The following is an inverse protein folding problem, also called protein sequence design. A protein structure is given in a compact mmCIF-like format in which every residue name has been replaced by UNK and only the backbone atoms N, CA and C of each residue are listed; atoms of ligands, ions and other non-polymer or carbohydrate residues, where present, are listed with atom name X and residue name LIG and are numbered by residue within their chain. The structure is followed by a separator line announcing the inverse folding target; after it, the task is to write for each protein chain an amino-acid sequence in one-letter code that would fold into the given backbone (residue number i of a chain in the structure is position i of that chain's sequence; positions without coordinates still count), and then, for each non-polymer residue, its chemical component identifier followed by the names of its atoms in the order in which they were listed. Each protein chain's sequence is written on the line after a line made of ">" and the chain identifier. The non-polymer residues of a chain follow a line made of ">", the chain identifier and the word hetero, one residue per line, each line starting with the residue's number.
data_IF_626461364471
#
_entry.id   IF_626461364471
#
_cell.length_a   1.000
_cell.length_b   1.000
_cell.length_c   1.000
_cell.angle_alpha   90.00
_cell.angle_beta   90.00
_cell.angle_gamma   90.00
#
_symmetry.space_group_name_H-M   'P 1'
#
loop_
_entity.id
_entity.type
_entity.pdbx_description
1 polymer ?
2 non-polymer ?
3 water ?
#
# COMPACT_ATOMS: atom_id res chain seq x y z
N UNK A 2 6.05 4.07 0.37
CA UNK A 2 5.85 2.77 -0.24
C UNK A 2 4.97 1.84 0.59
N UNK A 3 5.19 1.80 1.90
CA UNK A 3 4.46 0.90 2.77
C UNK A 3 2.94 1.12 2.63
N UNK A 4 2.54 2.38 2.77
CA UNK A 4 1.14 2.74 2.67
C UNK A 4 0.59 2.48 1.27
N UNK A 5 1.36 2.87 0.26
CA UNK A 5 0.94 2.72 -1.12
C UNK A 5 0.58 1.25 -1.41
N UNK A 6 1.46 0.35 -0.98
CA UNK A 6 1.25 -1.07 -1.26
C UNK A 6 0.07 -1.62 -0.48
N UNK A 7 -0.03 -1.26 0.79
CA UNK A 7 -1.16 -1.67 1.60
C UNK A 7 -2.50 -1.29 0.93
N UNK A 8 -2.52 -0.09 0.35
CA UNK A 8 -3.73 0.40 -0.30
C UNK A 8 -4.24 -0.57 -1.36
N UNK A 9 -3.31 -1.14 -2.12
CA UNK A 9 -3.66 -2.03 -3.21
C UNK A 9 -4.58 -3.17 -2.74
N UNK A 10 -4.37 -3.60 -1.49
CA UNK A 10 -5.09 -4.75 -0.92
C UNK A 10 -6.26 -4.33 -0.03
X LIG B 1 -0.63 7.31 -0.60
X LIG B 1 -1.31 6.80 0.18
X LIG B 1 -2.16 6.16 1.16
X LIG B 1 -1.62 5.60 1.75
X LIG B 1 -2.62 6.82 1.69
X LIG B 1 -2.81 5.60 0.72
#
# INVERSE_FOLDING_TARGET
>A
XLAAAMAQALX
>B hetero
1 CCN N C1 C2 H21 H22 H23
#
